data_IF_602759047165
#
_entry.id   IF_602759047165
#
_cell.length_a   1.000
_cell.length_b   1.000
_cell.length_c   1.000
_cell.angle_alpha   90.00
_cell.angle_beta   90.00
_cell.angle_gamma   90.00
#
_symmetry.space_group_name_H-M   'P 1'
#
loop_
_entity.id
_entity.type
_entity.pdbx_description
1 polymer ?
#
# COMPACT_ATOMS: atom_id res chain seq x y z
N UNK A 1 -8.48 13.10 4.66
CA UNK A 1 -8.55 14.85 5.01
C UNK A 1 -7.28 14.35 3.20
N UNK A 2 -7.94 15.45 2.44
CA UNK A 2 -7.12 15.82 1.19
C UNK A 2 -6.54 17.02 1.50
N UNK A 3 -5.46 16.53 -0.05
CA UNK A 3 -4.18 18.32 0.05
C UNK A 3 -4.24 18.53 -1.12
N UNK A 4 -4.08 19.50 -1.56
CA UNK A 4 -3.79 19.96 -3.05
C UNK A 4 -2.15 20.81 -3.05
N UNK A 5 -1.49 20.18 -3.43
CA UNK A 5 0.26 20.69 -3.36
C UNK A 5 0.51 21.94 -3.88
N UNK A 6 -0.26 22.10 -5.58
CA UNK A 6 -0.11 22.85 -5.77
C UNK A 6 -0.61 24.26 -5.17
N UNK A 7 -1.56 24.07 -4.81
CA UNK A 7 -2.35 25.71 -3.54
C UNK A 7 -1.98 25.74 -2.08
N UNK A 8 -1.01 24.93 -1.45
CA UNK A 8 -0.76 24.14 -0.64
C UNK A 8 -1.99 24.28 0.61
N UNK A 9 -3.25 23.65 0.30
CA UNK A 9 -4.05 24.04 0.75
C UNK A 9 -4.85 22.66 1.37
N UNK A 10 -5.89 22.40 2.31
CA UNK A 10 -6.03 21.32 2.46
C UNK A 10 -7.66 21.70 1.18
N UNK A 11 -8.16 20.67 0.99
CA UNK A 11 -9.54 20.48 0.04
C UNK A 11 -10.26 19.86 0.95
N UNK A 12 -9.80 19.10 1.61
CA UNK A 12 -10.74 18.15 2.28
C UNK A 12 -10.62 17.53 3.79
N UNK A 13 -11.43 17.72 4.63
CA UNK A 13 -11.69 17.07 5.90
C UNK A 13 -12.39 16.76 6.67
N UNK A 14 -12.33 15.69 6.90
CA UNK A 14 -13.52 15.13 7.99
C UNK A 14 -12.98 14.75 9.25
N UNK A 15 -13.75 14.53 10.27
CA UNK A 15 -13.68 14.61 12.02
C UNK A 15 -14.15 13.39 11.97
N UNK A 16 -13.85 12.31 12.48
CA UNK A 16 -14.14 10.77 12.89
C UNK A 16 -14.66 10.66 14.21
N UNK A 17 -15.42 10.12 14.72
CA UNK A 17 -15.50 9.66 15.86
C UNK A 17 -14.47 8.68 16.38
N UNK A 18 -14.40 8.23 17.75
CA UNK A 18 -13.29 6.91 18.32
C UNK A 18 -14.29 5.76 17.77
N UNK A 19 -15.10 5.55 16.70
CA UNK A 19 -15.52 4.11 16.42
C UNK A 19 -15.68 3.88 14.85
N UNK A 20 -15.26 4.78 14.41
CA UNK A 20 -15.15 5.45 12.83
C UNK A 20 -13.75 5.20 12.68
N UNK A 21 -12.85 3.96 12.41
CA UNK A 21 -11.27 4.85 11.62
C UNK A 21 -11.37 5.65 10.40
N UNK A 22 -10.33 6.00 10.17
CA UNK A 22 -9.80 6.34 9.18
C UNK A 22 -9.72 5.59 8.04
N UNK A 23 -10.04 5.96 7.20
CA UNK A 23 -10.10 5.40 5.64
C UNK A 23 -10.35 6.16 4.34
N UNK A 24 -9.36 5.62 3.89
CA UNK A 24 -8.98 6.04 2.25
C UNK A 24 -10.19 6.74 1.54
N UNK A 25 -10.82 5.59 1.43
CA UNK A 25 -11.84 5.54 0.78
C UNK A 25 -13.60 6.46 0.80
N UNK A 26 -13.24 7.35 2.07
CA UNK A 26 -14.34 8.21 2.47
C UNK A 26 -14.51 9.73 1.58
N UNK A 27 -13.73 10.18 1.04
CA UNK A 27 -13.83 11.15 0.45
C UNK A 27 -13.54 10.38 -1.69
N UNK A 28 -14.63 11.03 -2.51
CA UNK A 28 -14.89 10.43 -4.00
C UNK A 28 -13.04 10.31 -4.41
N UNK A 29 -12.86 9.11 -5.11
CA UNK A 29 -11.78 9.23 -6.07
C UNK A 29 -12.04 10.21 -7.06
N UNK A 30 -11.07 10.76 -7.52
CA UNK A 30 -10.83 11.29 -9.02
C UNK A 30 -9.65 10.49 -9.17
N UNK A 31 -10.06 10.72 -11.23
CA UNK A 31 -8.58 10.00 -12.00
C UNK A 31 -7.37 10.70 -12.12
N UNK A 32 -7.06 12.20 -11.57
CA UNK A 32 -6.49 12.48 -11.68
C UNK A 32 -5.74 12.82 -10.15
N UNK A 33 -6.04 12.03 -8.83
CA UNK A 33 -5.42 12.16 -7.80
C UNK A 33 -4.17 11.16 -7.67
N UNK A 34 -3.13 11.66 -6.62
CA UNK A 34 -2.66 10.15 -6.20
C UNK A 34 -2.96 10.25 -4.51
N UNK A 35 -3.06 9.23 -4.03
CA UNK A 35 -3.52 8.57 -2.98
C UNK A 35 -2.27 8.66 -2.19
N UNK A 36 -1.76 9.16 -1.05
CA UNK A 36 -0.43 8.35 0.10
C UNK A 36 -0.87 8.28 1.01
N UNK A 37 -0.60 6.87 1.49
CA UNK A 37 -0.88 6.07 2.77
C UNK A 37 0.03 5.75 3.63
N UNK A 38 0.23 5.99 4.82
CA UNK A 38 1.19 5.11 5.32
C UNK A 38 1.18 3.75 5.91
N UNK A 39 2.05 3.19 6.89
CA UNK A 39 1.85 1.99 7.24
C UNK A 39 0.47 1.50 7.68
N UNK A 40 -0.05 2.10 8.79
CA UNK A 40 -1.64 2.27 9.28
C UNK A 40 -2.30 1.39 8.18
N UNK A 41 -2.71 2.31 7.42
CA UNK A 41 -3.57 1.73 6.29
C UNK A 41 -2.88 0.57 5.66
N UNK A 42 -1.51 0.25 5.02
CA UNK A 42 -0.95 -1.18 4.68
C UNK A 42 -1.14 -2.00 5.28
N UNK A 43 -1.39 -2.06 6.32
CA UNK A 43 -1.78 -3.37 7.40
C UNK A 43 -3.24 -4.05 6.81
N UNK A 44 -3.86 -3.08 6.01
CA UNK A 44 -5.51 -3.48 5.76
C UNK A 44 -5.51 -3.43 4.39
N UNK A 45 -5.53 -4.91 3.92
CA UNK A 45 -6.45 -5.59 2.85
C UNK A 45 -6.64 -4.76 2.07
N UNK A 46 -8.03 -4.30 3.03
CA UNK A 46 -9.58 -3.59 2.00
C UNK A 46 -9.36 -2.38 2.16
N UNK A 47 -8.20 -1.43 2.51
CA UNK A 47 -8.29 -0.16 2.43
C UNK A 47 -7.57 0.02 0.94
N UNK A 48 -6.34 -1.15 1.14
CA UNK A 48 -5.89 -1.00 -0.47
C UNK A 48 -6.45 -1.56 -1.09
N UNK A 49 -7.05 -2.35 -1.44
CA UNK A 49 -8.66 -3.11 -2.21
C UNK A 49 -9.12 -1.94 -2.99
N UNK A 50 -9.70 -1.01 -2.32
CA UNK A 50 -10.71 -0.08 -2.48
C UNK A 50 -10.48 1.19 -2.96
N UNK A 51 -8.68 1.19 -2.96
CA UNK A 51 -7.93 1.89 -3.86
C UNK A 51 -7.54 1.42 -5.19
N UNK A 52 -7.69 0.13 -5.18
CA UNK A 52 -6.91 -1.04 -6.05
C UNK A 52 -7.84 -0.91 -7.42
N UNK A 53 -9.00 -0.80 -6.75
CA UNK A 53 -10.14 -0.57 -7.78
C UNK A 53 -10.90 0.66 -8.08
N UNK A 54 -10.36 1.61 -7.26
CA UNK A 54 -10.85 3.01 -7.61
C UNK A 54 -10.01 3.31 -9.02
N UNK A 55 -10.34 4.76 -9.01
CA UNK A 55 -10.14 5.92 -10.49
C UNK A 55 -8.44 6.11 -9.67
N UNK A 56 -8.43 6.19 -8.78
CA UNK A 56 -7.32 7.37 -8.06
C UNK A 56 -5.81 5.92 -8.26
N UNK A 57 -4.48 7.00 -8.62
CA UNK A 57 -3.37 6.21 -8.35
C UNK A 57 -3.03 6.25 -6.58
N UNK A 58 -1.81 5.18 -6.62
CA UNK A 58 -1.85 5.33 -4.97
C UNK A 58 -0.34 4.92 -4.75
N UNK A 59 0.02 5.48 -3.79
CA UNK A 59 0.99 5.01 -3.09
C UNK A 59 1.22 4.48 -1.28
N UNK A 60 0.88 3.35 -0.92
CA UNK A 60 0.55 3.12 0.55
C UNK A 60 2.12 2.52 1.20
N UNK A 61 2.76 2.74 1.59
CA UNK A 61 3.98 2.48 2.47
C UNK A 61 2.88 1.09 3.39
N UNK A 62 3.91 0.08 3.32
CA UNK A 62 3.61 -1.52 4.29
C UNK A 62 4.57 -1.72 5.16
N UNK A 63 4.08 -2.83 5.63
CA UNK A 63 5.33 -3.73 6.47
C UNK A 63 5.47 -4.70 5.54
N UNK A 64 6.30 -5.29 5.39
CA UNK A 64 6.54 -6.78 4.80
C UNK A 64 5.94 -8.23 5.37
N UNK A 65 5.22 -7.96 6.97
CA UNK A 65 4.75 -8.74 7.43
C UNK A 65 3.32 -8.50 7.36
N UNK A 66 3.04 -7.60 7.12
CA UNK A 66 1.78 -6.63 7.28
C UNK A 66 0.34 -7.33 6.38
N UNK A 67 0.84 -7.97 5.23
CA UNK A 67 0.25 -8.27 4.45
C UNK A 67 0.12 -9.75 3.75
N UNK A 68 -0.81 -10.36 3.14
CA UNK A 68 -0.59 -11.40 2.56
C UNK A 68 0.02 -11.90 1.51
N UNK A 69 1.18 -12.31 0.91
CA UNK A 69 1.53 -11.77 -0.27
C UNK A 69 1.73 -13.16 -1.18
N UNK A 70 0.93 -12.96 -2.98
CA UNK A 70 0.86 -14.01 -3.34
C UNK A 70 1.19 -13.74 -4.56
N UNK A 71 1.88 -14.98 -5.40
CA UNK A 71 2.20 -14.45 -6.49
C UNK A 71 1.20 -15.10 -7.38
N UNK A 72 1.38 -14.38 -8.96
CA UNK A 72 0.27 -14.34 -9.67
C UNK A 72 -0.33 -15.68 -9.42
N UNK A 73 -0.32 -16.73 -9.58
CA UNK A 73 -0.79 -18.32 -9.27
C UNK A 73 -1.28 -18.25 -8.08
N UNK A 74 -1.15 -17.41 -7.03
CA UNK A 74 -1.57 -17.25 -5.96
C UNK A 74 -0.87 -18.37 -4.90
N UNK A 75 0.51 -18.75 -5.31
CA UNK A 75 1.34 -19.12 -4.02
C UNK A 75 2.03 -18.25 -3.17
N UNK A 76 2.34 -18.26 -2.17
CA UNK A 76 2.90 -17.27 -1.42
C UNK A 76 4.12 -16.80 -1.95
N UNK A 77 4.48 -15.37 -1.85
CA UNK A 77 5.52 -15.10 -2.39
C UNK A 77 6.48 -14.81 -1.31
N UNK A 78 8.16 -15.10 -1.61
CA UNK A 78 8.88 -15.02 -0.50
C UNK A 78 9.49 -13.49 -1.48
N UNK A 79 8.99 -12.69 -0.58
CA UNK A 79 10.00 -11.03 -0.12
C UNK A 79 11.51 -11.56 -0.13
N UNK A 80 11.92 -12.45 0.66
CA UNK A 80 13.50 -12.63 1.17
C UNK A 80 14.30 -12.82 -0.17
N UNK A 81 13.62 -14.11 -0.66
CA UNK A 81 14.54 -14.36 -2.07
C UNK A 81 14.32 -13.14 -2.91
N UNK A 82 13.46 -12.37 -3.52
CA UNK A 82 12.72 -11.29 -4.22
C UNK A 82 13.96 -10.65 -3.80
N UNK A 83 14.18 -10.08 -2.62
CA UNK A 83 15.01 -8.94 -2.14
C UNK A 83 16.48 -9.42 -2.60
N UNK A 84 16.94 -10.51 -1.79
CA UNK A 84 18.29 -11.16 -2.05
C UNK A 84 18.51 -10.85 -3.51
N UNK A 85 17.36 -11.28 -4.26
CA UNK A 85 17.96 -10.74 -6.04
C UNK A 85 17.79 -9.81 -6.62
N UNK A 86 18.04 -8.47 -5.93
CA UNK A 86 18.55 -7.08 -6.20
C UNK A 86 19.06 -6.73 -5.30
N UNK A 87 20.03 -7.41 -4.59
CA UNK A 87 21.00 -6.08 -3.62
C UNK A 87 21.98 -5.29 -4.19
N UNK A 88 22.03 -5.59 -5.73
CA UNK A 88 22.98 -4.54 -6.50
C UNK A 88 22.26 -3.18 -6.57
N UNK A 89 20.13 -3.37 -7.04
CA UNK A 89 19.59 -2.50 -7.94
C UNK A 89 19.09 -1.54 -6.75
N UNK A 90 18.83 -0.38 -6.42
CA UNK A 90 18.22 0.52 -5.86
C UNK A 90 16.54 0.54 -5.46
N UNK A 91 16.34 0.25 -6.51
CA UNK A 91 14.50 0.41 -6.86
C UNK A 91 14.54 -0.79 -7.52
N UNK A 92 13.23 -2.07 -6.65
CA UNK A 92 12.77 -2.65 -7.80
C UNK A 92 11.18 -2.96 -7.69
N UNK A 93 10.97 -2.97 -8.68
CA UNK A 93 9.15 -3.63 -9.04
C UNK A 93 8.89 -4.97 -9.38
N UNK A 94 7.59 -4.83 -8.88
CA UNK A 94 6.95 -6.10 -9.56
C UNK A 94 5.40 -5.86 -9.26
N UNK A 95 4.77 -7.38 -10.02
CA UNK A 95 3.43 -7.18 -9.65
C UNK A 95 3.00 -8.22 -8.48
N UNK A 96 2.34 -8.21 -7.55
CA UNK A 96 1.88 -9.10 -6.48
C UNK A 96 0.48 -9.10 -6.21
N UNK A 97 0.07 -10.64 -5.85
CA UNK A 97 -0.87 -10.81 -5.17
C UNK A 97 -1.43 -10.14 -4.09
N UNK A 98 -2.16 -9.38 -3.68
CA UNK A 98 -2.39 -9.45 -2.35
C UNK A 98 -3.69 -9.83 -1.68
N UNK A 99 -3.30 -11.18 -0.78
CA UNK A 99 -4.03 -11.98 -0.03
C UNK A 99 -4.70 -11.31 0.94
N UNK A 100 -5.96 -11.80 1.82
CA UNK A 100 -6.60 -11.76 2.75
C UNK A 100 -6.12 -12.45 4.21
N UNK A 101 -5.44 -12.14 4.99
CA UNK A 101 -4.74 -12.45 6.03
C UNK A 101 -6.02 -13.28 6.97
N UNK A 102 -6.40 -14.20 6.14
CA UNK A 102 -7.11 -15.68 6.58
C UNK A 102 -8.32 -14.92 6.76
N UNK A 103 -9.40 -14.21 6.78
CA UNK A 103 -10.37 -13.65 7.13
C UNK A 103 -11.49 -14.16 5.66
N UNK A 104 -12.06 -14.95 4.94
CA UNK A 104 -12.87 -15.02 3.69
C UNK A 104 -13.76 -14.07 3.48
N UNK A 105 -14.42 -13.25 4.57
CA UNK A 105 -14.98 -12.26 3.80
C UNK A 105 -14.51 -11.05 3.32
N UNK A 106 -13.43 -10.67 3.06
CA UNK A 106 -12.12 -9.72 2.71
C UNK A 106 -12.20 -10.15 0.89
N UNK A 107 -12.73 -10.68 0.54
CA UNK A 107 -13.02 -10.96 -1.22
C UNK A 107 -11.64 -11.95 -1.87
N UNK A 108 -11.58 -11.31 -3.00
CA UNK A 108 -10.39 -12.38 -4.18
C UNK A 108 -9.14 -11.69 -3.86
N UNK A 109 -8.08 -12.41 -3.66
CA UNK A 109 -7.14 -11.67 -3.81
C UNK A 109 -6.81 -10.44 -5.03
N UNK A 110 -6.39 -9.68 -4.89
CA UNK A 110 -6.01 -8.52 -5.99
C UNK A 110 -4.45 -8.10 -6.44
N UNK A 111 -4.60 -8.02 -7.67
CA UNK A 111 -3.31 -7.65 -8.12
C UNK A 111 -3.40 -6.26 -7.66
N UNK A 112 -1.33 -5.97 -7.23
CA UNK A 112 -0.73 -4.58 -7.11
C UNK A 112 0.43 -4.53 -7.10
N UNK A 113 0.80 -3.36 -7.47
CA UNK A 113 2.63 -3.26 -7.93
C UNK A 113 3.51 -2.82 -6.37
N UNK A 114 4.19 -3.42 -6.37
CA UNK A 114 5.27 -3.78 -5.15
C UNK A 114 6.34 -2.83 -5.33
N UNK A 115 6.54 -2.16 -5.44
CA UNK A 115 7.55 -1.39 -5.06
C UNK A 115 9.13 -1.10 -3.98
N UNK A 116 9.70 -2.25 -3.85
CA UNK A 116 10.64 -2.06 -3.09
C UNK A 116 11.81 -1.29 -3.35
N UNK A 117 12.26 -0.11 -2.31
CA UNK A 117 13.45 0.49 -2.28
C UNK A 117 15.04 -0.02 -1.11
N UNK A 118 16.04 -0.22 -1.46
CA UNK A 118 17.19 0.09 -0.64
C UNK A 118 16.81 0.95 0.05
N UNK A 119 17.26 0.77 1.37
CA UNK A 119 17.63 1.76 2.16
C UNK A 119 19.13 1.85 2.42
N UNK A 120 19.14 3.64 2.25
CA UNK A 120 20.74 4.34 2.15
C UNK A 120 21.20 3.50 3.26
N UNK A 121 22.56 3.28 2.76
CA UNK A 121 24.12 2.87 3.52
C UNK A 121 23.92 3.64 4.92
N UNK A 122 23.90 4.67 5.24
CA UNK A 122 23.97 5.18 6.23
C UNK A 122 22.74 4.98 7.74
N UNK A 123 21.35 4.25 7.18
CA UNK A 123 20.37 3.80 7.58
C UNK A 123 20.37 2.45 8.16
N UNK A 124 21.38 1.89 7.32
CA UNK A 124 21.50 0.19 7.21
C UNK A 124 22.04 -0.07 8.14
N UNK A 125 23.29 0.46 8.72
CA UNK A 125 23.88 0.05 9.95
C UNK A 125 23.43 0.12 11.35
N UNK A 126 22.35 1.04 11.28
CA UNK A 126 21.48 1.23 12.78
C UNK A 126 20.12 0.03 12.95
N UNK A 127 19.87 -0.77 11.75
CA UNK A 127 19.12 -1.77 12.56
C UNK A 127 19.39 -3.03 13.31
#
# INVERSE_FOLDING_TARGET
MGYDPHTCQFTDFELTDSRDAERLDRFAQTADEIRIADRGFGSRPECIRSLAFGEADYIVRVHWRGLRWLTAEGMRFDMMVFCAGWIAVRTVKTTVMIGNSGNKKAGAPFPARLIAVSLPPEKALIS
#
